data_IF_719800015445
#
_entry.id   IF_719800015445
#
_cell.length_a   1.000
_cell.length_b   1.000
_cell.length_c   1.000
_cell.angle_alpha   90.00
_cell.angle_beta   90.00
_cell.angle_gamma   90.00
#
_symmetry.space_group_name_H-M   'P 1'
#
loop_
_entity.id
_entity.type
_entity.pdbx_description
1 polymer ?
#
# COMPACT_ATOMS: atom_id res chain seq x y z
N UNK A 1 -17.76 13.95 -17.73
CA UNK A 1 -16.75 13.40 -17.30
C UNK A 1 -16.21 12.41 -18.31
N UNK A 2 -16.73 11.45 -18.10
CA UNK A 2 -16.11 10.13 -18.94
C UNK A 2 -16.32 10.82 -20.52
N UNK A 3 -17.45 11.38 -20.78
CA UNK A 3 -17.17 12.21 -22.34
C UNK A 3 -16.28 13.34 -22.64
N UNK A 4 -16.19 14.34 -21.36
CA UNK A 4 -14.70 15.11 -21.67
C UNK A 4 -13.51 14.51 -21.40
N UNK A 5 -13.21 13.33 -20.66
CA UNK A 5 -11.85 12.31 -20.85
C UNK A 5 -12.08 11.92 -22.55
N UNK A 6 -13.04 11.55 -22.90
CA UNK A 6 -13.03 11.26 -24.21
C UNK A 6 -12.59 12.65 -25.67
N UNK A 7 -13.72 13.27 -25.36
CA UNK A 7 -13.56 14.91 -26.15
C UNK A 7 -12.01 15.45 -25.66
N UNK A 8 -11.55 15.45 -25.08
CA UNK A 8 -10.09 16.33 -24.68
C UNK A 8 -8.77 15.24 -24.80
N UNK A 9 -9.21 13.96 -24.74
CA UNK A 9 -7.97 12.70 -24.48
C UNK A 9 -6.98 13.32 -23.35
N UNK A 10 -7.37 14.13 -22.40
CA UNK A 10 -6.98 14.20 -21.29
C UNK A 10 -6.46 12.81 -20.45
N UNK A 11 -5.23 13.37 -19.40
CA UNK A 11 -4.32 11.99 -19.26
C UNK A 11 -5.33 11.54 -17.61
N UNK A 12 -6.12 10.66 -17.40
CA UNK A 12 -6.88 10.37 -15.94
C UNK A 12 -5.90 9.92 -14.82
N UNK A 13 -5.92 10.75 -13.96
CA UNK A 13 -4.90 10.39 -12.77
C UNK A 13 -5.93 9.79 -11.89
N UNK A 14 -5.86 8.58 -11.18
CA UNK A 14 -6.94 8.46 -9.68
C UNK A 14 -5.65 8.02 -9.12
N UNK A 15 -6.03 8.35 -7.87
CA UNK A 15 -5.26 8.51 -6.69
C UNK A 15 -6.00 7.34 -5.83
N UNK A 16 -5.49 6.23 -4.90
CA UNK A 16 -6.26 5.27 -3.94
C UNK A 16 -6.99 4.90 -4.23
N UNK A 17 -6.74 3.81 -5.09
CA UNK A 17 -7.85 3.71 -6.26
C UNK A 17 -8.82 2.25 -5.16
N UNK A 18 -7.94 2.16 -4.11
CA UNK A 18 -8.60 1.13 -3.66
C UNK A 18 -9.42 1.36 -2.42
N UNK A 19 -9.51 2.54 -2.44
CA UNK A 19 -10.98 3.64 -1.28
C UNK A 19 -11.76 3.83 -2.35
N UNK A 20 -12.00 3.46 -3.66
CA UNK A 20 -13.15 3.32 -4.28
C UNK A 20 -14.29 2.65 -4.04
N UNK A 21 -15.22 3.42 -3.82
CA UNK A 21 -16.62 2.39 -3.85
C UNK A 21 -17.79 2.89 -4.36
N UNK A 22 -18.83 2.12 -4.71
CA UNK A 22 -20.19 2.63 -4.86
C UNK A 22 -20.11 3.29 -6.29
N UNK A 23 -20.70 4.44 -6.17
CA UNK A 23 -21.40 4.94 -7.34
C UNK A 23 -19.83 5.97 -7.94
N UNK A 24 -18.68 6.35 -6.97
CA UNK A 24 -17.39 6.83 -7.41
C UNK A 24 -16.76 5.44 -8.29
N UNK A 25 -16.53 4.65 -7.70
CA UNK A 25 -16.15 3.30 -8.64
C UNK A 25 -17.06 3.66 -10.10
N UNK A 26 -17.95 3.58 -9.73
CA UNK A 26 -18.78 3.57 -11.26
C UNK A 26 -18.35 4.52 -12.17
N UNK A 27 -17.98 5.48 -11.79
CA UNK A 27 -17.70 7.05 -12.13
C UNK A 27 -16.45 7.00 -12.65
N UNK A 28 -15.28 6.09 -11.84
CA UNK A 28 -13.91 6.26 -11.71
C UNK A 28 -13.58 5.03 -13.26
N UNK A 29 -14.38 4.33 -13.01
CA UNK A 29 -14.52 3.03 -14.41
C UNK A 29 -14.74 3.56 -15.72
N UNK A 30 -16.05 4.07 -15.96
CA UNK A 30 -16.32 4.73 -17.16
C UNK A 30 -15.57 5.78 -17.42
N UNK A 31 -14.58 6.77 -16.55
CA UNK A 31 -13.66 7.55 -16.94
C UNK A 31 -12.42 6.99 -17.52
N UNK A 32 -11.98 5.37 -17.15
CA UNK A 32 -10.80 5.02 -17.64
C UNK A 32 -11.37 4.03 -18.73
N UNK A 33 -12.83 3.78 -18.87
CA UNK A 33 -13.08 3.38 -20.00
C UNK A 33 -12.90 4.29 -21.46
N UNK A 34 -13.04 5.51 -20.95
CA UNK A 34 -13.37 6.66 -22.18
C UNK A 34 -11.73 7.52 -22.08
N UNK A 35 -11.18 7.31 -21.18
CA UNK A 35 -9.69 8.08 -21.34
C UNK A 35 -8.81 7.24 -22.31
N UNK A 36 -7.93 8.05 -23.17
CA UNK A 36 -7.00 7.44 -23.93
C UNK A 36 -5.36 6.97 -23.15
N UNK A 37 -5.17 7.66 -21.98
CA UNK A 37 -4.54 7.70 -21.10
C UNK A 37 -4.68 7.54 -19.41
N UNK A 38 -4.06 6.78 -18.68
CA UNK A 38 -4.54 6.56 -17.51
C UNK A 38 -3.33 6.50 -16.75
N UNK A 39 -3.42 6.53 -15.32
CA UNK A 39 -2.30 6.58 -14.16
C UNK A 39 -2.97 6.18 -13.07
N UNK A 40 -2.69 4.90 -12.74
CA UNK A 40 -3.82 4.52 -10.64
C UNK A 40 -2.66 4.26 -10.03
N UNK A 41 -2.85 4.79 -9.05
CA UNK A 41 -2.07 4.10 -7.76
C UNK A 41 -3.20 3.83 -6.60
N UNK A 42 -2.35 2.62 -6.14
CA UNK A 42 -3.12 1.88 -4.92
C UNK A 42 -2.32 1.11 -3.84
N UNK A 43 -2.47 0.95 -3.22
CA UNK A 43 -1.58 0.54 -2.21
C UNK A 43 -1.29 -1.13 -2.47
N UNK A 44 -1.60 -1.94 -2.94
CA UNK A 44 -1.71 -3.31 -3.72
C UNK A 44 -2.74 -3.44 -5.27
N UNK A 45 -2.27 -3.82 -5.93
CA UNK A 45 -3.09 -4.52 -6.90
C UNK A 45 -4.28 -5.18 -6.98
N UNK A 46 -4.20 -6.05 -5.80
CA UNK A 46 -5.12 -7.07 -5.34
C UNK A 46 -5.92 -5.82 -4.58
N UNK A 47 -6.01 -4.82 -4.09
CA UNK A 47 -6.85 -4.00 -3.26
C UNK A 47 -7.59 -3.72 -4.51
N UNK A 48 -7.42 -2.89 -5.20
CA UNK A 48 -8.15 -2.75 -6.25
C UNK A 48 -9.90 -3.27 -6.86
N UNK A 49 -11.01 -2.16 -6.40
CA UNK A 49 -11.72 -2.91 -6.76
C UNK A 49 -11.88 -3.92 -8.58
N UNK A 50 -12.74 -5.36 -8.12
CA UNK A 50 -12.50 -6.08 -9.24
C UNK A 50 -12.60 -5.25 -10.31
N UNK A 51 -14.20 -4.25 -10.62
CA UNK A 51 -14.90 -4.27 -11.72
C UNK A 51 -14.09 -3.14 -12.19
N UNK A 52 -12.83 -2.53 -11.64
CA UNK A 52 -12.00 -1.17 -12.04
C UNK A 52 -10.59 -2.32 -12.53
N UNK A 53 -9.94 -3.08 -11.36
CA UNK A 53 -8.88 -4.18 -12.23
C UNK A 53 -8.98 -4.65 -13.14
N UNK A 54 -10.63 -5.49 -13.54
CA UNK A 54 -10.49 -6.01 -14.70
C UNK A 54 -10.63 -5.03 -16.31
N UNK A 55 -11.06 -4.02 -16.04
CA UNK A 55 -10.77 -2.93 -17.08
C UNK A 55 -9.42 -2.72 -17.19
N UNK A 56 -8.67 -1.90 -16.37
CA UNK A 56 -6.97 -1.73 -16.14
C UNK A 56 -6.33 -2.72 -16.94
N UNK A 57 -6.41 -4.05 -16.12
CA UNK A 57 -5.59 -5.20 -16.86
C UNK A 57 -5.68 -5.78 -18.04
N UNK A 58 -7.04 -5.42 -18.70
CA UNK A 58 -7.22 -5.71 -20.26
C UNK A 58 -6.53 -4.87 -20.93
N UNK A 59 -6.07 -3.84 -20.64
CA UNK A 59 -4.92 -2.95 -21.51
C UNK A 59 -3.74 -2.88 -21.36
N UNK A 60 -3.53 -4.35 -20.73
CA UNK A 60 -2.04 -4.31 -20.67
C UNK A 60 -1.06 -3.21 -19.99
N UNK A 61 -1.41 -2.88 -18.50
CA UNK A 61 -1.15 -1.47 -18.49
C UNK A 61 -0.01 -1.40 -17.90
N UNK A 62 1.69 -0.39 -17.89
CA UNK A 62 2.77 -0.81 -17.37
C UNK A 62 2.65 -0.77 -15.67
N UNK A 63 3.00 -1.77 -14.94
CA UNK A 63 2.92 -1.85 -13.86
C UNK A 63 4.53 -1.31 -12.62
N UNK A 64 4.39 -0.59 -11.71
CA UNK A 64 5.05 0.15 -11.05
C UNK A 64 5.35 -0.65 -9.96
N UNK A 65 5.77 -1.27 -9.02
CA UNK A 65 6.00 -1.77 -7.52
C UNK A 65 7.07 -0.67 -6.76
N UNK A 66 6.13 0.27 -6.34
CA UNK A 66 6.53 1.44 -5.71
C UNK A 66 7.32 0.54 -4.19
N UNK A 67 8.23 -0.21 -4.01
CA UNK A 67 8.67 -0.62 -2.70
C UNK A 67 9.72 0.67 -1.87
N UNK A 68 9.14 0.73 -1.11
CA UNK A 68 9.66 1.65 -0.49
C UNK A 68 10.44 0.84 0.40
N UNK A 69 11.86 1.35 0.25
CA UNK A 69 12.50 0.44 0.90
C UNK A 69 12.94 1.49 2.34
N UNK A 70 11.73 1.69 3.27
CA UNK A 70 12.01 2.37 4.12
C UNK A 70 12.86 1.13 5.36
N UNK A 71 14.39 1.67 5.73
CA UNK A 71 14.68 0.76 7.12
C UNK A 71 14.00 0.35 8.09
N UNK A 72 12.94 -0.07 7.81
CA UNK A 72 11.96 -0.85 9.04
C UNK A 72 12.66 -2.04 9.43
N UNK A 73 13.92 -2.58 8.34
CA UNK A 73 14.37 -4.04 9.30
C UNK A 73 15.63 -3.64 10.04
N UNK A 74 16.04 -2.18 9.73
CA UNK A 74 17.18 -1.87 10.74
C UNK A 74 16.43 -1.39 12.38
N UNK A 75 15.16 -0.99 12.22
CA UNK A 75 14.54 -0.72 13.90
C UNK A 75 14.40 -2.56 14.27
N UNK A 76 13.84 -3.33 13.30
CA UNK A 76 13.86 -4.74 13.60
C UNK A 76 15.11 -5.32 14.41
N UNK A 77 16.27 -5.23 13.77
CA UNK A 77 17.34 -6.13 13.74
C UNK A 77 17.63 -5.41 14.85
N UNK A 78 18.08 -3.87 14.86
CA UNK A 78 18.27 -3.65 16.21
C UNK A 78 17.68 -3.62 17.48
N UNK A 79 15.95 -3.81 17.65
CA UNK A 79 15.67 -4.48 18.83
C UNK A 79 16.17 -5.68 19.24
N UNK A 80 15.93 -6.55 17.88
CA UNK A 80 16.80 -7.99 17.99
C UNK A 80 18.20 -8.20 18.71
N UNK A 81 19.03 -7.19 18.69
CA UNK A 81 20.58 -6.44 19.06
C UNK A 81 20.38 -6.18 20.39
N UNK A 82 19.82 -5.35 20.72
CA UNK A 82 19.38 -4.21 22.04
C UNK A 82 19.40 -5.97 22.78
N UNK A 83 17.79 -7.09 22.70
CA UNK A 83 17.71 -7.82 23.53
C UNK A 83 18.55 -8.92 23.56
N UNK A 84 19.27 -9.48 22.62
CA UNK A 84 20.74 -10.12 23.09
C UNK A 84 21.25 -9.42 23.98
N UNK A 85 22.14 -8.21 23.91
CA UNK A 85 23.10 -7.17 24.62
C UNK A 85 22.04 -7.09 26.32
N UNK A 86 20.78 -7.09 26.39
CA UNK A 86 20.79 -6.89 27.69
C UNK A 86 20.49 -8.86 28.36
N UNK A 87 20.47 -9.30 27.93
CA UNK A 87 20.41 -11.13 28.29
C UNK A 87 21.82 -10.91 28.60
N UNK A 88 22.88 -10.90 27.31
CA UNK A 88 24.17 -10.86 27.93
C UNK A 88 24.64 -10.15 28.76
N UNK A 89 24.30 -9.19 29.26
CA UNK A 89 24.58 -7.95 30.12
C UNK A 89 24.37 -8.63 31.70
N UNK A 90 23.21 -9.50 31.71
CA UNK A 90 22.22 -10.07 32.63
C UNK A 90 21.09 -9.59 33.24
N UNK A 91 20.91 -8.56 32.93
CA UNK A 91 19.31 -7.76 32.50
C UNK A 91 18.44 -8.34 32.27
N UNK A 92 17.75 -9.58 33.00
CA UNK A 92 16.80 -10.61 32.73
C UNK A 92 15.45 -9.86 32.70
N UNK A 93 15.19 -8.89 33.69
CA UNK A 93 13.94 -7.71 33.74
C UNK A 93 13.62 -7.12 33.01
N UNK A 94 15.01 -5.93 32.27
CA UNK A 94 14.97 -5.69 30.99
C UNK A 94 14.55 -6.33 29.62
N UNK A 95 15.16 -7.17 29.28
CA UNK A 95 15.03 -8.35 28.78
C UNK A 95 13.64 -8.78 28.55
N UNK A 96 12.87 -9.53 29.00
CA UNK A 96 11.56 -9.51 29.15
C UNK A 96 10.57 -9.01 29.09
N UNK A 97 10.81 -7.57 29.44
CA UNK A 97 9.97 -6.58 29.39
C UNK A 97 10.24 -6.22 27.69
N UNK A 98 11.20 -5.63 27.38
CA UNK A 98 11.39 -5.43 25.77
C UNK A 98 11.02 -6.87 25.11
N UNK A 99 11.04 -7.77 25.52
CA UNK A 99 10.58 -9.02 24.55
C UNK A 99 8.87 -8.62 24.48
N UNK A 100 8.28 -8.86 25.66
CA UNK A 100 7.02 -8.69 25.62
C UNK A 100 6.35 -7.18 25.04
N UNK A 101 6.95 -6.26 25.05
CA UNK A 101 6.81 -4.99 24.18
C UNK A 101 6.82 -5.18 22.61
N UNK A 102 8.35 -5.89 22.28
CA UNK A 102 8.09 -6.07 20.83
C UNK A 102 7.55 -7.81 20.10
N UNK A 103 6.76 -8.58 21.36
CA UNK A 103 5.47 -9.63 20.51
C UNK A 103 4.79 -8.69 20.47
N UNK A 104 4.16 -7.84 21.34
CA UNK A 104 2.63 -6.85 20.93
C UNK A 104 2.75 -5.73 20.30
N UNK A 105 3.74 -5.56 19.67
CA UNK A 105 4.07 -4.79 18.95
C UNK A 105 4.14 -4.94 17.46
N UNK A 106 4.44 -6.11 17.03
CA UNK A 106 5.18 -6.73 15.89
C UNK A 106 3.49 -7.35 15.10
N UNK A 107 2.77 -6.35 15.62
CA UNK A 107 1.38 -6.74 14.43
C UNK A 107 1.64 -6.19 13.08
N UNK A 108 1.32 -7.37 12.14
CA UNK A 108 1.30 -6.79 10.73
C UNK A 108 1.18 -5.84 9.46
N UNK A 109 0.31 -5.53 10.54
CA UNK A 109 -0.40 -4.21 9.97
C UNK A 109 -0.57 -2.56 11.08
N UNK A 110 0.50 -2.66 12.25
CA UNK A 110 0.58 -1.63 13.27
C UNK A 110 0.58 -0.24 12.24
N UNK A 111 1.82 -0.37 11.63
CA UNK A 111 2.36 0.56 10.57
C UNK A 111 1.94 1.13 9.54
N UNK A 112 0.61 0.34 9.36
CA UNK A 112 0.91 1.25 7.47
C UNK A 112 -0.41 2.05 7.63
N UNK A 113 0.16 3.69 7.41
CA UNK A 113 -0.46 4.45 7.03
C UNK A 113 -1.32 4.05 5.35
N UNK A 114 -2.73 4.31 5.38
CA UNK A 114 -3.84 4.48 4.80
C UNK A 114 -4.16 5.26 3.89
#
# INVERSE_FOLDING_TARGET
MPDYCKDTGAVLFIDDAHKLAGRKLQIARKCVLSSRLFVIAASEEQRMPPNLRTVVMRRDPQIFRLNSEVSYDATNIFMWAFLVACLAAGWFEAAMVLGGLKMLGSGRRAARSD
#
